data_IF_195185030523
#
_entry.id   IF_195185030523
#
_cell.length_a   1.000
_cell.length_b   1.000
_cell.length_c   1.000
_cell.angle_alpha   90.00
_cell.angle_beta   90.00
_cell.angle_gamma   90.00
#
_symmetry.space_group_name_H-M   'P 1'
#
loop_
_entity.id
_entity.type
_entity.pdbx_description
1 polymer ?
#
# COMPACT_ATOMS: atom_id res chain seq x y z
N UNK A 1 -15.79 -17.24 13.27
CA UNK A 1 -16.08 -15.98 12.83
C UNK A 1 -15.42 -15.43 12.53
N UNK A 2 -15.61 -14.36 11.05
CA UNK A 2 -14.65 -13.17 10.74
C UNK A 2 -14.22 -12.63 11.54
N UNK A 3 -12.82 -12.35 11.63
CA UNK A 3 -11.85 -10.83 11.88
C UNK A 3 -12.82 -9.32 11.77
N UNK A 4 -13.29 -8.55 12.34
CA UNK A 4 -13.87 -7.38 12.44
C UNK A 4 -12.59 -6.32 11.39
N UNK A 5 -12.90 -6.19 10.20
CA UNK A 5 -11.93 -5.13 9.47
C UNK A 5 -12.47 -3.33 10.17
N UNK A 6 -11.27 -2.91 10.83
CA UNK A 6 -11.69 -1.40 11.13
C UNK A 6 -10.77 -0.70 10.95
N UNK A 7 -9.53 -0.75 10.48
CA UNK A 7 -8.66 -0.14 9.89
C UNK A 7 -8.44 -0.24 8.73
N UNK A 8 -7.61 0.92 8.35
CA UNK A 8 -6.77 0.65 6.55
C UNK A 8 -5.72 -0.37 7.08
N UNK A 9 -5.33 -0.83 7.88
CA UNK A 9 -4.56 -1.59 7.90
C UNK A 9 -4.78 -3.10 7.79
N UNK A 10 -6.33 -3.44 8.84
CA UNK A 10 -6.81 -4.64 8.38
C UNK A 10 -7.33 -5.13 7.26
N UNK A 11 -7.77 -3.87 6.69
CA UNK A 11 -8.47 -3.97 4.96
C UNK A 11 -6.65 -4.69 4.02
N UNK A 12 -5.74 -3.79 4.45
CA UNK A 12 -4.42 -4.46 4.00
C UNK A 12 -3.74 -5.10 4.06
N UNK A 13 -4.23 -5.82 5.12
CA UNK A 13 -3.78 -7.38 5.47
C UNK A 13 -4.52 -8.35 5.01
N UNK A 14 -6.05 -8.07 4.98
CA UNK A 14 -6.29 -9.08 4.50
C UNK A 14 -6.38 -9.13 3.27
N UNK A 15 -6.30 -8.19 1.99
CA UNK A 15 -6.03 -8.37 0.56
C UNK A 15 -4.41 -8.75 0.67
N UNK A 16 -3.74 -8.41 1.39
CA UNK A 16 -2.32 -8.90 1.39
C UNK A 16 -2.12 -10.72 1.71
N UNK A 17 -3.50 -11.32 2.36
CA UNK A 17 -3.06 -12.63 2.92
C UNK A 17 -3.85 -13.01 1.03
N UNK A 18 -4.72 -12.93 0.58
CA UNK A 18 -5.34 -13.08 -0.38
C UNK A 18 -4.52 -13.44 -1.73
N UNK A 19 -3.92 -11.82 -1.82
CA UNK A 19 -2.96 -11.66 -2.79
C UNK A 19 -1.84 -12.60 -2.68
N UNK A 20 -1.28 -12.83 -1.49
CA UNK A 20 -0.09 -13.77 -1.27
C UNK A 20 -0.76 -15.41 -1.96
N UNK A 21 -2.09 -15.81 -1.36
CA UNK A 21 -2.82 -17.01 -1.46
C UNK A 21 -2.36 -17.52 -2.58
N UNK A 22 -3.29 -16.21 -3.84
CA UNK A 22 -3.50 -16.49 -5.37
C UNK A 22 -1.73 -17.16 -5.89
N UNK A 23 -1.11 -15.96 -5.75
CA UNK A 23 0.17 -15.86 -6.25
C UNK A 23 1.02 -16.90 -5.86
N UNK A 24 1.20 -17.63 -4.68
CA UNK A 24 1.51 -19.30 -3.94
C UNK A 24 1.09 -20.19 -4.90
N UNK A 25 -0.61 -20.23 -4.88
CA UNK A 25 -1.02 -21.22 -6.00
C UNK A 25 -0.73 -21.11 -7.24
N UNK A 26 0.01 -20.17 -8.19
CA UNK A 26 0.24 -20.01 -9.26
C UNK A 26 -0.92 -19.41 -10.17
N UNK A 27 -1.95 -18.22 -9.80
CA UNK A 27 -2.33 -17.21 -10.14
C UNK A 27 -1.83 -16.20 -10.69
N UNK A 28 -2.14 -15.53 -12.10
CA UNK A 28 -1.81 -14.57 -12.26
C UNK A 28 -3.44 -14.23 -13.35
N UNK A 29 -3.38 -12.39 -13.14
CA UNK A 29 -4.45 -11.53 -13.56
C UNK A 29 -4.37 -10.40 -13.33
N UNK A 30 -4.86 -9.64 -14.27
CA UNK A 30 -4.88 -8.01 -14.26
C UNK A 30 -5.22 -7.56 -12.81
N UNK A 31 -6.52 -8.02 -12.51
CA UNK A 31 -6.81 -7.63 -11.00
C UNK A 31 -5.58 -7.55 -9.71
N UNK A 32 -5.18 -8.75 -10.00
CA UNK A 32 -3.62 -8.74 -8.60
C UNK A 32 -3.01 -7.89 -8.86
N UNK A 33 -2.50 -6.73 -10.31
CA UNK A 33 -1.80 -5.70 -10.20
C UNK A 33 -2.43 -4.57 -9.58
N UNK A 34 -4.09 -4.15 -9.92
CA UNK A 34 -5.01 -3.34 -9.48
C UNK A 34 -4.58 -3.43 -7.30
N UNK A 35 -5.01 -4.74 -7.37
CA UNK A 35 -4.83 -5.20 -5.72
C UNK A 35 -3.40 -4.96 -5.04
N UNK A 36 -2.39 -5.22 -5.59
CA UNK A 36 -1.35 -5.02 -5.29
C UNK A 36 -0.82 -3.20 -5.01
N UNK A 37 -1.01 -2.45 -6.32
CA UNK A 37 -1.15 -1.09 -5.77
C UNK A 37 -2.28 -0.58 -4.34
N UNK A 38 -2.93 -1.09 -4.11
CA UNK A 38 -4.28 -1.24 -3.26
C UNK A 38 -4.25 -1.52 -2.05
N UNK A 39 -2.94 -2.53 -1.75
CA UNK A 39 -2.14 -3.18 -0.23
C UNK A 39 -1.76 -2.09 0.10
N UNK A 40 -0.83 -1.72 -0.59
CA UNK A 40 -0.12 -0.62 -0.61
C UNK A 40 -0.09 0.69 -0.11
N UNK A 41 -1.05 1.13 -0.59
CA UNK A 41 -1.69 1.98 -0.86
C UNK A 41 -2.53 2.36 0.60
N UNK A 42 -3.10 1.31 1.09
CA UNK A 42 -3.99 1.22 2.13
C UNK A 42 -3.01 1.10 3.45
N UNK A 43 -2.00 0.24 3.19
CA UNK A 43 -0.96 0.30 4.31
C UNK A 43 -0.10 1.98 4.99
N UNK A 44 0.25 2.64 3.67
CA UNK A 44 0.81 4.29 3.89
C UNK A 44 -0.53 5.02 4.14
N UNK A 45 -1.26 4.56 3.59
CA UNK A 45 -2.95 5.78 4.71
C UNK A 45 -2.99 4.88 6.07
N UNK A 46 -3.16 4.28 6.29
CA UNK A 46 -3.12 3.82 7.54
C UNK A 46 -2.25 4.37 8.49
N UNK A 47 -0.71 4.75 8.22
CA UNK A 47 0.28 5.34 8.89
C UNK A 47 0.10 6.73 9.03
N UNK A 48 -0.48 7.29 7.81
CA UNK A 48 -0.81 8.52 7.46
C UNK A 48 -2.35 8.76 8.60
N UNK A 49 -2.61 7.84 8.46
CA UNK A 49 -4.31 7.89 9.21
C UNK A 49 -3.62 8.03 10.99
N UNK A 50 -3.04 7.47 11.77
CA UNK A 50 -3.21 6.98 13.01
C UNK A 50 -1.71 7.91 13.32
N UNK A 51 -0.51 7.65 12.66
CA UNK A 51 0.42 8.95 13.20
C UNK A 51 0.91 9.93 12.62
N UNK A 52 0.40 10.62 11.54
CA UNK A 52 0.61 12.18 11.44
C UNK A 52 -0.38 12.58 12.02
N UNK A 53 0.34 13.41 13.04
CA UNK A 53 -0.34 14.93 13.89
C UNK A 53 -0.27 15.97 13.00
N UNK A 54 -1.40 16.82 12.31
CA UNK A 54 -0.78 18.14 12.04
C UNK A 54 -1.03 19.10 13.59
N UNK A 55 0.16 19.52 13.32
CA UNK A 55 -0.27 21.21 14.04
C UNK A 55 -0.90 22.41 13.87
N UNK A 56 -1.43 21.70 12.53
CA UNK A 56 -1.72 23.20 11.68
C UNK A 56 -2.88 23.05 11.06
N UNK A 57 -3.93 23.57 10.88
CA UNK A 57 -4.89 23.93 9.71
C UNK A 57 -4.71 23.17 8.22
N UNK A 58 -3.46 23.98 7.97
CA UNK A 58 -2.72 23.91 6.77
C UNK A 58 -2.38 21.85 6.85
N UNK A 59 -1.63 21.85 7.95
CA UNK A 59 -1.10 20.26 8.06
C UNK A 59 -2.45 18.91 7.63
N UNK A 60 -3.47 19.63 8.47
CA UNK A 60 -4.88 19.04 8.41
C UNK A 60 -5.41 18.74 7.35
N UNK A 61 -5.38 19.55 6.44
CA UNK A 61 -5.84 20.13 4.74
C UNK A 61 -5.10 19.18 3.79
N UNK A 62 -3.51 19.64 4.50
CA UNK A 62 -2.20 18.61 3.55
C UNK A 62 -2.89 16.76 3.42
N UNK A 63 -2.79 16.39 5.18
CA UNK A 63 -3.38 15.21 5.50
C UNK A 63 -4.72 14.60 5.12
N UNK A 64 -5.68 15.40 4.77
CA UNK A 64 -6.83 14.99 4.18
C UNK A 64 -6.84 14.45 2.55
N UNK A 65 -5.93 15.75 1.90
CA UNK A 65 -5.34 15.49 0.65
C UNK A 65 -4.95 14.06 -0.06
N UNK A 66 -3.90 14.05 0.91
CA UNK A 66 -2.95 12.89 0.98
C UNK A 66 -4.08 11.44 1.34
N UNK A 67 -4.85 11.24 1.98
CA UNK A 67 -5.68 10.48 2.59
C UNK A 67 -6.94 10.08 0.96
N UNK A 68 -7.31 10.79 0.57
CA UNK A 68 -7.53 11.08 -0.87
C UNK A 68 -7.04 10.49 -2.10
N UNK A 69 -5.78 10.97 -2.27
CA UNK A 69 -4.86 10.48 -3.51
C UNK A 69 -4.64 8.95 -3.47
N UNK A 70 -4.96 8.46 -4.76
CA UNK A 70 -4.46 7.15 -4.75
C UNK A 70 -3.19 6.59 -5.60
N UNK A 71 -2.16 7.89 -5.18
CA UNK A 71 -0.80 8.12 -5.99
C UNK A 71 0.11 7.51 -4.85
N UNK A 72 0.79 6.38 -4.63
CA UNK A 72 2.14 6.07 -4.06
C UNK A 72 2.86 7.00 -3.97
N UNK A 73 3.72 8.03 -4.91
CA UNK A 73 4.68 9.03 -4.79
C UNK A 73 4.15 9.83 -4.30
N UNK A 74 2.86 10.24 -4.28
CA UNK A 74 2.53 11.30 -3.46
C UNK A 74 2.24 11.65 -1.93
N UNK A 75 1.91 10.01 -1.41
CA UNK A 75 1.61 9.31 -0.30
C UNK A 75 2.95 9.20 0.39
N UNK A 76 4.06 8.56 -0.34
CA UNK A 76 5.52 7.94 -0.23
C UNK A 76 5.92 9.61 0.02
N UNK A 77 5.93 10.69 -0.81
CA UNK A 77 6.64 11.84 -0.20
C UNK A 77 5.76 12.58 0.69
N UNK A 78 4.80 12.27 1.15
CA UNK A 78 3.84 13.46 2.25
C UNK A 78 4.16 12.29 3.74
N UNK A 79 4.66 11.37 3.88
CA UNK A 79 5.70 10.50 4.55
C UNK A 79 6.42 10.91 4.80
N UNK A 80 7.19 10.94 4.16
CA UNK A 80 9.41 11.40 4.22
C UNK A 80 9.02 12.75 4.83
N UNK A 81 8.16 13.64 4.61
CA UNK A 81 8.15 14.94 5.41
C UNK A 81 7.70 14.69 6.66
N UNK A 82 6.48 14.44 6.91
CA UNK A 82 6.03 13.73 8.51
C UNK A 82 6.73 12.73 9.44
N UNK A 83 7.05 11.98 8.52
CA UNK A 83 7.42 10.54 9.43
C UNK A 83 8.86 10.63 8.60
N UNK A 84 9.89 11.28 8.94
CA UNK A 84 10.94 10.93 8.15
C UNK A 84 11.55 9.39 8.85
N UNK A 85 11.62 9.07 10.09
CA UNK A 85 12.01 7.86 10.33
C UNK A 85 12.04 6.54 9.39
N UNK A 86 10.24 6.68 8.75
CA UNK A 86 9.83 5.69 8.03
C UNK A 86 10.65 5.73 6.35
N UNK A 87 11.08 4.16 6.57
CA UNK A 87 12.08 4.26 5.16
C UNK A 87 11.07 3.31 4.36
N UNK A 88 10.58 4.04 3.60
CA UNK A 88 9.79 3.29 2.81
C UNK A 88 10.46 2.97 1.61
N UNK A 89 10.45 2.08 0.81
CA UNK A 89 11.31 1.30 -1.01
C UNK A 89 10.47 2.45 -2.35
N UNK A 90 10.38 3.76 -1.99
CA UNK A 90 10.07 4.47 -3.23
C UNK A 90 10.44 3.58 -4.34
N UNK A 91 11.45 2.89 -4.65
CA UNK A 91 11.47 2.01 -5.78
C UNK A 91 10.68 1.29 -5.97
N UNK A 92 10.78 -0.08 -4.94
CA UNK A 92 9.74 -0.92 -4.58
C UNK A 92 8.01 -0.04 -5.37
N UNK A 93 7.82 0.84 -4.21
CA UNK A 93 6.57 1.46 -4.94
C UNK A 93 6.22 2.12 -5.80
N UNK A 94 7.10 2.34 -7.06
CA UNK A 94 6.88 3.00 -8.32
C UNK A 94 6.90 2.05 -9.13
N UNK A 95 7.04 0.57 -9.14
CA UNK A 95 6.85 -0.22 -9.80
C UNK A 95 4.77 -0.94 -9.64
N UNK A 96 4.42 -0.54 -8.77
CA UNK A 96 3.24 -0.73 -8.27
C UNK A 96 2.17 0.52 -8.50
N UNK A 97 2.76 1.65 -8.51
CA UNK A 97 1.92 2.51 -8.84
C UNK A 97 1.26 3.28 -10.34
N UNK A 98 0.09 3.06 -10.39
CA UNK A 98 -0.60 3.20 -11.51
C UNK A 98 -1.68 2.18 -12.11
N UNK A 99 -0.94 1.06 -11.30
CA UNK A 99 -1.80 -0.04 -11.62
C UNK A 99 -3.31 -0.26 -11.64
N UNK A 100 -3.77 0.54 -11.06
CA UNK A 100 -5.27 0.32 -10.52
C UNK A 100 -5.80 0.53 -11.70
N UNK A 101 -5.07 1.65 -12.33
CA UNK A 101 -6.03 2.17 -13.97
C UNK A 101 -5.24 1.16 -14.77
N UNK A 102 -4.29 1.07 -15.37
CA UNK A 102 -3.91 0.34 -16.40
C UNK A 102 -4.16 -1.33 -16.72
N UNK A 103 -4.49 -1.56 -15.47
CA UNK A 103 -4.65 -3.64 -15.32
C UNK A 103 -6.18 -3.47 -15.40
N UNK A 104 -6.79 -2.62 -15.04
CA UNK A 104 -8.72 -2.61 -15.38
C UNK A 104 -9.66 -2.14 -16.30
N UNK A 105 -9.01 -1.27 -16.53
CA UNK A 105 -9.75 -0.41 -17.41
C UNK A 105 -9.05 -0.73 -19.36
N UNK A 106 -9.63 -0.98 -20.47
CA UNK A 106 -8.80 -1.12 -21.35
C UNK A 106 -8.98 0.46 -21.98
N UNK A 107 -7.40 0.33 -22.64
CA UNK A 107 -7.08 1.36 -23.23
C UNK A 107 -5.85 1.55 -23.80
N UNK A 108 -5.54 2.82 -24.42
CA UNK A 108 -3.70 2.89 -24.90
C UNK A 108 -2.29 2.53 -24.13
N UNK A 109 -3.11 2.90 -22.25
CA UNK A 109 -2.40 2.81 -21.46
C UNK A 109 -2.80 1.50 -20.78
N UNK A 110 -3.47 0.40 -21.17
CA UNK A 110 -3.95 -0.94 -20.57
C UNK A 110 -2.52 -2.12 -20.68
N UNK A 111 -2.51 -2.61 -20.07
CA UNK A 111 -1.31 -3.76 -19.70
C UNK A 111 -1.89 -4.78 -19.22
N UNK A 112 -1.36 -6.26 -19.72
CA UNK A 112 -1.37 -7.46 -19.11
C UNK A 112 -0.30 -7.83 -18.20
N UNK A 113 -1.22 -7.90 -17.15
CA UNK A 113 0.30 -8.78 -15.78
C UNK A 113 0.28 -10.10 -16.26
N UNK A 114 1.62 -10.25 -16.65
CA UNK A 114 2.36 -11.39 -17.14
C UNK A 114 2.87 -12.13 -15.17
N UNK A 115 3.35 -13.32 -14.97
CA UNK A 115 4.18 -13.88 -14.05
C UNK A 115 5.07 -12.79 -13.97
N UNK A 116 5.93 -12.26 -14.30
CA UNK A 116 7.15 -11.60 -14.14
C UNK A 116 6.92 -10.22 -13.41
N UNK A 117 6.13 -10.04 -14.61
CA UNK A 117 5.12 -8.64 -13.58
C UNK A 117 4.90 -8.61 -12.25
N UNK A 118 4.10 -9.98 -12.00
CA UNK A 118 3.35 -10.06 -11.03
C UNK A 118 4.83 -10.55 -9.86
N UNK A 119 5.84 -10.87 -10.11
CA UNK A 119 6.91 -11.44 -8.98
C UNK A 119 7.34 -9.76 -8.57
N UNK A 120 7.52 -8.96 -9.45
CA UNK A 120 7.78 -7.84 -8.94
C UNK A 120 6.86 -7.03 -8.14
N UNK A 121 5.58 -7.27 -8.69
CA UNK A 121 4.85 -6.93 -7.66
C UNK A 121 4.40 -6.91 -6.25
N UNK A 122 4.60 -8.62 -6.49
CA UNK A 122 4.71 -8.70 -4.75
C UNK A 122 5.76 -8.56 -4.26
N UNK A 123 7.10 -8.59 -4.63
CA UNK A 123 8.23 -8.23 -3.80
C UNK A 123 7.95 -6.70 -3.36
N UNK A 124 7.46 -6.03 -4.46
CA UNK A 124 7.25 -4.21 -3.75
C UNK A 124 5.59 -4.43 -2.68
N UNK A 125 4.95 -5.25 -2.74
CA UNK A 125 3.83 -5.59 -2.01
C UNK A 125 4.90 -5.93 -0.60
N UNK A 126 5.63 -7.00 -0.30
CA UNK A 126 6.05 -7.42 0.94
C UNK A 126 6.96 -6.52 1.07
N UNK A 127 7.99 -6.11 0.55
CA UNK A 127 8.67 -4.81 1.02
C UNK A 127 7.77 -3.32 1.82
N UNK A 128 6.71 -2.86 1.16
CA UNK A 128 6.12 -1.80 1.74
C UNK A 128 5.40 -2.29 3.32
N UNK A 129 4.80 -3.84 3.44
CA UNK A 129 4.35 -4.42 4.46
C UNK A 129 5.26 -4.53 5.32
N UNK A 130 6.35 -5.21 4.90
CA UNK A 130 7.30 -5.32 6.19
C UNK A 130 7.91 -4.04 6.32
N UNK A 131 7.88 -2.62 6.17
CA UNK A 131 8.56 -1.56 6.64
C UNK A 131 7.35 -0.71 7.65
N UNK A 132 5.95 -1.21 7.16
CA UNK A 132 4.93 -0.36 7.68
C UNK A 132 4.42 -1.86 9.04
N UNK A 133 4.73 -2.67 9.13
CA UNK A 133 4.74 -3.62 10.20
C UNK A 133 5.94 -3.75 11.26
N UNK A 134 7.39 -3.16 10.66
CA UNK A 134 8.04 -2.89 11.51
C UNK A 134 8.19 -1.10 12.71
N UNK A 135 6.97 -0.50 11.49
CA UNK A 135 6.75 0.71 12.20
C UNK A 135 5.66 0.71 13.05
N UNK A 136 4.40 0.11 12.87
CA UNK A 136 3.49 0.30 13.82
C UNK A 136 3.91 -1.06 14.68
N UNK A 137 4.68 -2.02 14.61
CA UNK A 137 4.73 -2.74 15.73
C UNK A 137 6.06 -1.50 17.01
N UNK A 138 7.04 -1.50 16.07
CA UNK A 138 7.42 0.02 17.12
C UNK A 138 6.69 0.83 17.76
N UNK A 139 5.72 1.48 17.65
CA UNK A 139 4.67 2.46 18.23
C UNK A 139 3.86 1.82 19.27
N UNK A 140 3.18 0.66 18.79
CA UNK A 140 2.34 -0.12 19.58
C UNK A 140 2.84 -1.14 20.66
N UNK A 141 3.58 -1.53 20.51
CA UNK A 141 4.55 -2.41 21.61
C UNK A 141 4.01 -3.58 21.00
N UNK A 142 3.32 -4.19 19.88
CA UNK A 142 2.55 -5.36 19.68
C UNK A 142 3.55 -5.94 18.38
N UNK A 143 3.77 -7.44 18.38
CA UNK A 143 4.50 -7.59 17.43
C UNK A 143 3.55 -8.36 15.98
N UNK A 144 3.58 -7.95 14.99
CA UNK A 144 2.29 -8.25 13.70
C UNK A 144 3.47 -9.74 13.01
N UNK A 145 3.27 -10.27 13.50
CA UNK A 145 4.03 -11.87 12.99
C UNK A 145 2.98 -12.39 11.69
#
# INVERSE_FOLDING_TARGET
>A
MGKELKTYYDFATNDYEFLMDAYRAGFVSNAMGAMAQGICEKYLKHVINEYVLPETAEDAIKKTEALRTHNLDRLSKFLAVYLPELKIDRKSLKTVNGLYFTTRYPGDESIVVEKEDLDEYVEAVEKCRKEIDSFVSYHTGERHE
#
